data_IF_561647433556
#
_entry.id   IF_561647433556
#
_cell.length_a   1.000
_cell.length_b   1.000
_cell.length_c   1.000
_cell.angle_alpha   90.00
_cell.angle_beta   90.00
_cell.angle_gamma   90.00
#
_symmetry.space_group_name_H-M   'P 1'
#
loop_
_entity.id
_entity.type
_entity.pdbx_description
1 polymer ?
#
# COMPACT_ATOMS: atom_id res chain seq x y z
N UNK A 1 -4.07 32.69 -4.93
CA UNK A 1 -3.62 32.94 -3.46
C UNK A 1 -2.23 32.77 -3.36
N UNK A 2 -2.08 34.03 -3.11
CA UNK A 2 -0.23 34.38 -2.81
C UNK A 2 0.64 33.32 -1.82
N UNK A 3 -0.26 32.64 -0.74
CA UNK A 3 0.86 31.58 0.01
C UNK A 3 0.57 30.89 -0.77
N UNK A 4 -0.07 30.10 -1.46
CA UNK A 4 -0.29 28.35 -2.12
C UNK A 4 1.05 29.35 -3.37
N UNK A 5 0.98 29.92 -4.05
CA UNK A 5 1.95 30.20 -4.87
C UNK A 5 3.38 30.36 -4.05
N UNK A 6 3.88 31.09 -2.79
CA UNK A 6 4.89 30.85 -2.15
C UNK A 6 5.33 29.44 -1.93
N UNK A 7 4.18 29.19 -0.68
CA UNK A 7 4.53 27.37 -0.67
C UNK A 7 5.00 26.52 -2.02
N UNK A 8 4.61 26.73 -3.09
CA UNK A 8 5.14 26.29 -3.77
C UNK A 8 6.09 26.50 -4.70
N UNK A 9 6.59 27.44 -4.93
CA UNK A 9 7.65 28.18 -4.73
C UNK A 9 9.01 27.54 -4.00
N UNK A 10 8.57 27.55 -2.97
CA UNK A 10 9.89 26.99 -1.53
C UNK A 10 10.07 25.49 -2.23
N UNK A 11 9.07 24.44 -2.40
CA UNK A 11 9.16 23.43 -2.79
C UNK A 11 9.49 22.61 -4.07
N UNK A 12 9.04 23.16 -4.83
CA UNK A 12 9.90 23.43 -6.60
C UNK A 12 11.45 23.58 -6.01
N UNK A 13 12.09 24.30 -5.48
CA UNK A 13 13.32 25.01 -5.06
C UNK A 13 13.82 23.73 -4.21
N UNK A 14 13.23 22.75 -3.53
CA UNK A 14 13.28 22.14 -2.65
C UNK A 14 13.66 22.63 -1.11
N UNK A 15 13.55 23.69 -0.61
CA UNK A 15 13.36 24.70 0.28
C UNK A 15 12.04 24.00 1.57
N UNK A 16 12.46 22.40 1.95
CA UNK A 16 11.77 22.31 2.34
C UNK A 16 11.60 22.25 4.56
N UNK A 17 13.04 23.23 4.43
CA UNK A 17 13.40 23.77 5.90
C UNK A 17 12.11 25.26 5.47
N UNK A 18 11.67 25.79 4.78
CA UNK A 18 10.93 27.18 4.76
C UNK A 18 10.25 27.28 5.82
N UNK A 19 9.80 28.69 6.11
CA UNK A 19 8.91 28.32 7.20
C UNK A 19 8.07 29.89 6.95
N UNK A 20 6.84 30.24 7.26
CA UNK A 20 6.01 31.45 7.79
C UNK A 20 5.91 31.81 9.05
N UNK A 21 6.67 32.58 9.83
CA UNK A 21 6.93 33.22 10.67
C UNK A 21 7.81 31.70 11.40
N UNK A 22 7.23 31.43 12.81
CA UNK A 22 7.75 30.24 13.22
C UNK A 22 6.88 28.45 12.81
N UNK A 23 5.78 28.86 11.76
CA UNK A 23 5.03 27.56 11.45
C UNK A 23 5.58 26.68 10.19
N UNK A 24 6.25 25.76 10.21
CA UNK A 24 6.77 24.80 9.31
C UNK A 24 5.31 24.91 8.04
N UNK A 25 5.50 24.69 6.76
CA UNK A 25 5.32 24.34 5.83
C UNK A 25 3.83 23.36 5.76
N UNK A 26 3.59 22.05 6.63
CA UNK A 26 2.75 21.01 6.87
C UNK A 26 2.01 22.36 7.70
N UNK A 27 2.18 22.58 8.87
CA UNK A 27 1.46 23.38 9.51
C UNK A 27 0.39 24.33 9.35
N UNK A 28 1.24 25.03 8.43
CA UNK A 28 0.77 26.27 7.54
C UNK A 28 -0.76 25.25 6.76
N UNK A 29 -0.39 24.53 5.94
CA UNK A 29 -1.09 24.41 5.19
C UNK A 29 -2.76 23.15 5.80
N UNK A 30 -1.84 22.86 7.29
CA UNK A 30 -3.10 21.86 7.82
C UNK A 30 -4.30 23.19 8.81
N UNK A 31 -3.27 24.74 9.15
CA UNK A 31 -4.05 26.08 9.52
C UNK A 31 -5.40 26.24 8.91
N UNK A 32 -4.74 26.25 7.49
CA UNK A 32 -4.92 27.20 6.40
C UNK A 32 -6.64 26.13 5.95
N UNK A 33 -6.61 24.82 5.97
CA UNK A 33 -7.64 24.15 4.96
C UNK A 33 -8.69 24.42 6.50
N UNK A 34 -8.54 24.69 7.63
CA UNK A 34 -9.58 25.01 8.59
C UNK A 34 -9.90 26.46 8.53
N UNK A 35 -9.59 27.23 7.95
CA UNK A 35 -10.09 28.85 7.77
C UNK A 35 -11.04 29.05 6.32
N UNK A 36 -11.59 30.22 6.73
CA UNK A 36 -12.96 29.55 5.91
C UNK A 36 -12.63 30.04 4.15
N UNK A 37 -11.35 30.83 3.97
CA UNK A 37 -11.00 30.84 2.79
C UNK A 37 -10.03 29.57 1.99
N UNK A 38 -9.03 29.35 3.36
CA UNK A 38 -8.03 27.97 3.03
C UNK A 38 -9.28 27.15 2.89
N UNK A 39 -10.64 26.51 2.90
CA UNK A 39 -11.27 25.24 2.81
C UNK A 39 -11.90 25.38 1.34
N UNK A 40 -11.96 26.60 0.64
CA UNK A 40 -12.22 26.94 -0.75
C UNK A 40 -10.84 26.10 -1.37
N UNK A 41 -9.81 25.88 -1.01
CA UNK A 41 -8.64 25.69 -1.41
C UNK A 41 -7.95 24.80 -0.77
N UNK A 42 -9.18 23.77 -0.24
CA UNK A 42 -8.43 22.07 0.68
C UNK A 42 -7.53 21.39 -0.21
N UNK A 43 -8.20 21.14 -1.38
CA UNK A 43 -6.82 20.02 -2.06
C UNK A 43 -5.65 20.83 -2.74
N UNK A 44 -5.62 21.82 -3.04
CA UNK A 44 -4.31 22.24 -3.19
C UNK A 44 -3.29 22.45 -1.86
N UNK A 45 -3.71 22.55 -0.61
CA UNK A 45 -3.31 22.25 0.59
C UNK A 45 -2.76 20.95 1.09
N UNK A 46 -3.80 19.66 0.34
CA UNK A 46 -3.26 19.25 0.86
C UNK A 46 -2.17 18.24 -0.53
N UNK A 47 -2.33 18.81 -1.39
CA UNK A 47 -1.15 18.28 -2.25
C UNK A 47 0.38 19.39 -1.83
N UNK A 48 -0.01 19.99 -1.51
CA UNK A 48 1.21 21.44 -0.78
C UNK A 48 2.15 19.98 0.33
N UNK A 49 1.20 19.73 1.14
CA UNK A 49 1.75 19.27 2.75
C UNK A 49 1.87 17.76 1.90
N UNK A 50 1.86 17.22 1.17
CA UNK A 50 2.27 15.67 0.84
C UNK A 50 3.40 15.72 -0.31
N UNK A 51 3.71 16.58 -0.93
CA UNK A 51 4.88 17.38 -1.96
C UNK A 51 6.01 17.69 -0.78
N UNK A 52 5.56 17.98 0.66
CA UNK A 52 6.37 18.67 1.23
C UNK A 52 7.05 17.33 1.80
N UNK A 53 6.46 16.43 2.59
CA UNK A 53 6.57 15.53 2.93
C UNK A 53 7.11 14.34 2.36
N UNK A 54 7.16 14.27 1.17
CA UNK A 54 7.97 13.36 0.05
C UNK A 54 8.93 13.97 -0.02
N UNK A 55 9.24 15.48 -0.38
CA UNK A 55 11.27 16.14 -0.95
C UNK A 55 11.43 16.20 0.58
N UNK A 56 11.06 15.94 1.77
CA UNK A 56 12.14 15.93 3.08
C UNK A 56 12.31 14.85 3.21
N UNK A 57 11.89 13.66 3.03
CA UNK A 57 12.31 12.16 3.41
C UNK A 57 13.12 11.38 3.40
N UNK A 58 14.26 12.14 2.29
CA UNK A 58 15.45 12.19 2.71
C UNK A 58 16.08 10.71 1.67
N UNK A 59 17.08 10.71 1.35
CA UNK A 59 17.57 9.61 0.77
C UNK A 59 17.81 8.09 0.93
N UNK A 60 17.25 6.96 0.09
CA UNK A 60 16.66 5.90 0.75
C UNK A 60 18.31 5.11 0.79
N UNK A 61 18.79 4.88 1.84
CA UNK A 61 19.51 3.61 2.78
C UNK A 61 19.24 2.22 2.43
N UNK A 62 20.02 1.72 1.83
CA UNK A 62 19.77 0.28 1.47
C UNK A 62 20.11 -0.32 2.88
N UNK A 63 19.59 -1.33 2.85
CA UNK A 63 19.31 -2.67 4.45
C UNK A 63 19.89 -3.89 4.18
N UNK A 64 20.41 -4.31 4.83
CA UNK A 64 21.30 -5.47 4.95
C UNK A 64 20.06 -6.37 5.70
N UNK A 65 19.61 -7.78 5.17
CA UNK A 65 18.61 -9.00 5.61
C UNK A 65 17.33 -8.62 5.01
N UNK A 66 16.54 -9.10 4.42
CA UNK A 66 15.16 -9.01 3.99
C UNK A 66 14.19 -8.57 4.83
N UNK A 67 14.49 -9.61 6.27
CA UNK A 67 13.42 -9.35 7.53
C UNK A 67 13.45 -7.41 7.43
N UNK A 68 14.99 -7.33 7.47
CA UNK A 68 15.52 -5.73 8.10
C UNK A 68 14.46 -4.65 7.08
N UNK A 69 14.50 -5.47 5.80
CA UNK A 69 14.17 -4.62 4.62
C UNK A 69 12.55 -4.47 4.68
N UNK A 70 12.18 -5.12 4.87
CA UNK A 70 10.26 -5.49 5.36
C UNK A 70 10.06 -4.80 6.60
N UNK A 71 10.44 -5.08 7.40
CA UNK A 71 10.38 -4.19 8.70
C UNK A 71 10.35 -2.44 8.95
N UNK A 72 11.16 -2.11 8.08
CA UNK A 72 11.35 -0.81 7.70
C UNK A 72 10.21 -0.32 6.89
N UNK A 73 10.34 -0.88 6.21
CA UNK A 73 9.04 -0.84 5.22
C UNK A 73 7.61 -0.84 6.33
N UNK A 74 7.35 -1.82 6.41
CA UNK A 74 6.06 -2.01 7.57
C UNK A 74 5.95 -0.94 8.88
N UNK A 75 7.04 -0.69 9.48
CA UNK A 75 7.22 0.27 10.17
C UNK A 75 7.14 1.55 10.29
N UNK A 76 7.40 2.44 8.98
CA UNK A 76 7.54 3.58 8.43
C UNK A 76 7.75 3.74 6.87
N UNK A 77 8.06 3.13 6.16
CA UNK A 77 8.39 3.86 4.84
C UNK A 77 7.04 3.49 3.69
N UNK A 78 5.89 2.65 4.41
CA UNK A 78 4.82 2.32 4.23
C UNK A 78 4.14 4.06 3.44
N UNK A 79 4.16 4.64 4.62
CA UNK A 79 3.92 5.98 4.56
C UNK A 79 4.46 6.78 3.47
N UNK A 80 5.27 6.70 2.74
CA UNK A 80 6.03 7.68 1.53
C UNK A 80 4.66 7.26 0.44
N UNK A 81 4.40 5.78 0.29
CA UNK A 81 3.60 5.58 -0.63
C UNK A 81 1.96 6.00 -0.56
N UNK A 82 2.27 6.30 0.98
CA UNK A 82 0.70 6.81 1.16
C UNK A 82 0.37 8.20 0.78
N UNK A 83 1.81 9.13 1.37
CA UNK A 83 2.25 10.48 1.01
C UNK A 83 1.64 10.53 -0.97
N UNK A 84 2.32 9.61 -1.47
CA UNK A 84 2.53 9.44 -3.26
C UNK A 84 1.24 9.63 -3.49
N UNK A 85 0.19 8.58 -2.90
CA UNK A 85 -1.15 8.37 -3.59
C UNK A 85 -1.85 9.35 -3.18
N UNK A 86 -1.66 9.97 -1.61
CA UNK A 86 -2.59 11.52 -1.46
C UNK A 86 -2.29 12.45 -2.27
N UNK A 87 -0.89 12.90 -2.68
CA UNK A 87 -0.69 14.19 -3.23
C UNK A 87 -1.39 13.70 -5.14
N UNK A 88 -1.18 12.58 -5.21
CA UNK A 88 -2.10 12.71 -6.42
C UNK A 88 -3.38 12.81 -6.46
N UNK A 89 -3.93 11.89 -5.38
CA UNK A 89 -5.45 12.12 -5.14
C UNK A 89 -6.04 13.49 -5.24
N UNK A 90 -5.25 14.10 -4.12
CA UNK A 90 -5.68 15.55 -4.27
C UNK A 90 -5.15 16.41 -5.75
N UNK A 91 -4.41 16.35 -5.95
CA UNK A 91 -3.83 17.24 -7.31
C UNK A 91 -5.01 16.69 -8.35
N UNK A 92 -5.49 15.45 -8.82
CA UNK A 92 -6.76 15.67 -9.36
C UNK A 92 -8.37 15.95 -9.24
N UNK A 93 -7.91 16.40 -8.39
CA UNK A 93 -9.15 17.18 -7.25
C UNK A 93 -8.76 18.75 -7.47
N UNK A 94 -7.91 19.02 -7.80
CA UNK A 94 -7.67 20.04 -8.05
C UNK A 94 -8.01 21.19 -8.96
N UNK A 95 -8.90 22.57 -9.39
CA UNK A 95 -9.73 22.65 -10.31
C UNK A 95 -8.95 23.46 -11.49
N UNK A 96 -7.64 24.25 -10.65
CA UNK A 96 -6.64 24.66 -11.46
C UNK A 96 -5.02 23.47 -11.16
N UNK A 97 -4.46 22.74 -12.03
CA UNK A 97 -3.39 22.12 -11.90
C UNK A 97 -1.87 22.57 -12.05
N UNK A 98 -2.22 23.73 -13.27
CA UNK A 98 -1.52 24.75 -13.83
C UNK A 98 -0.27 25.04 -12.78
N UNK A 99 -0.70 25.30 -11.99
CA UNK A 99 0.59 26.12 -10.99
C UNK A 99 1.04 24.89 -10.13
N UNK A 100 1.05 23.69 -10.28
CA UNK A 100 1.31 22.42 -9.95
C UNK A 100 2.53 21.66 -10.60
N UNK A 101 2.51 21.46 -11.86
CA UNK A 101 2.39 20.96 -13.11
C UNK A 101 4.44 20.27 -12.87
N UNK A 102 4.91 21.52 -12.20
CA UNK A 102 6.41 21.65 -12.00
C UNK A 102 6.71 20.78 -10.63
N UNK A 103 5.74 21.17 -9.52
CA UNK A 103 6.17 20.39 -8.51
C UNK A 103 5.81 19.25 -8.49
N UNK A 104 4.28 18.36 -9.69
CA UNK A 104 4.00 16.88 -9.80
C UNK A 104 5.48 16.25 -10.42
N UNK A 105 6.13 16.92 -11.23
CA UNK A 105 7.10 16.58 -12.22
C UNK A 105 8.17 16.02 -11.16
N UNK A 106 8.56 17.01 -10.22
CA UNK A 106 9.67 17.12 -9.29
C UNK A 106 9.44 15.52 -8.16
N UNK A 107 8.00 16.23 -7.72
CA UNK A 107 7.21 14.95 -6.63
C UNK A 107 7.88 13.70 -7.33
N UNK A 108 7.20 13.26 -8.55
CA UNK A 108 7.28 12.05 -9.36
C UNK A 108 8.50 11.91 -8.98
N UNK A 109 9.78 12.24 -9.72
CA UNK A 109 11.08 12.01 -10.08
C UNK A 109 11.42 11.43 -8.68
N UNK A 110 11.63 12.41 -7.83
CA UNK A 110 12.26 12.01 -6.18
C UNK A 110 11.41 10.95 -5.60
N UNK A 111 10.43 10.22 -5.73
CA UNK A 111 9.03 9.39 -5.83
C UNK A 111 10.21 8.24 -6.26
N UNK A 112 9.80 8.05 -7.74
CA UNK A 112 10.22 7.13 -8.19
C UNK A 112 12.01 6.64 -8.11
N UNK A 113 12.78 7.64 -8.75
CA UNK A 113 13.91 7.46 -8.37
C UNK A 113 14.57 7.48 -7.26
N UNK A 114 14.18 8.44 -6.19
CA UNK A 114 15.36 8.29 -5.40
C UNK A 114 14.76 7.42 -3.79
N UNK A 115 13.45 6.86 -4.42
CA UNK A 115 12.77 6.20 -3.34
C UNK A 115 12.44 4.46 -3.86
N UNK A 116 11.30 4.76 -4.55
CA UNK A 116 10.99 3.53 -5.35
C UNK A 116 11.97 2.83 -6.04
N UNK A 117 13.26 3.07 -7.17
CA UNK A 117 13.83 2.40 -7.84
C UNK A 117 14.85 1.56 -6.94
N UNK A 118 15.23 2.43 -5.45
CA UNK A 118 16.16 2.30 -4.83
C UNK A 118 15.57 1.11 -3.65
N UNK A 119 14.50 1.06 -3.60
CA UNK A 119 14.09 -0.07 -2.46
C UNK A 119 13.55 -1.54 -3.05
N UNK A 120 13.53 -0.97 -4.52
CA UNK A 120 13.21 -2.17 -5.26
C UNK A 120 14.36 -3.22 -5.63
N UNK A 121 15.23 -2.33 -5.86
CA UNK A 121 16.93 -2.86 -6.21
C UNK A 121 17.40 -3.50 -4.52
N UNK A 122 17.22 -3.25 -3.70
CA UNK A 122 17.27 -3.50 -2.65
C UNK A 122 16.70 -4.65 -1.94
N UNK A 123 15.29 -4.69 -2.04
CA UNK A 123 14.65 -5.78 -1.86
C UNK A 123 14.95 -6.82 -2.56
N UNK A 124 14.68 -6.76 -4.16
CA UNK A 124 15.12 -7.83 -4.91
C UNK A 124 16.27 -8.75 -4.74
N UNK A 125 17.78 -7.64 -4.06
CA UNK A 125 18.83 -8.82 -3.85
C UNK A 125 18.96 -9.01 -2.71
N UNK A 126 18.08 -8.25 -1.81
CA UNK A 126 17.90 -9.16 -0.35
C UNK A 126 16.73 -10.65 -0.69
N UNK A 127 15.91 -10.39 -1.18
CA UNK A 127 15.03 -11.62 -1.71
C UNK A 127 15.78 -12.95 -2.02
N UNK A 128 16.83 -12.58 -2.86
CA UNK A 128 17.64 -13.35 -3.70
C UNK A 128 18.60 -14.09 -3.12
N UNK A 129 19.33 -13.12 -1.99
CA UNK A 129 19.79 -13.44 -0.78
C UNK A 129 19.15 -14.49 0.22
N UNK A 130 18.14 -14.10 0.50
CA UNK A 130 17.45 -15.19 1.07
C UNK A 130 16.55 -16.54 0.30
N UNK A 131 17.13 -16.65 -0.64
CA UNK A 131 16.24 -17.46 -1.50
C UNK A 131 14.39 -17.56 -1.90
N UNK A 132 14.22 -16.46 -1.46
CA UNK A 132 12.80 -16.45 -1.55
C UNK A 132 11.85 -16.38 -0.23
N UNK A 133 12.54 -16.64 0.84
CA UNK A 133 11.84 -16.66 1.90
C UNK A 133 11.94 -15.23 3.05
N UNK A 134 10.87 -14.66 3.24
CA UNK A 134 11.09 -13.20 4.46
C UNK A 134 10.65 -13.98 5.53
N UNK A 135 10.56 -15.11 5.83
CA UNK A 135 10.81 -15.62 7.03
C UNK A 135 9.26 -15.24 7.72
N UNK A 136 7.94 -14.68 7.10
CA UNK A 136 6.79 -14.60 7.50
C UNK A 136 5.52 -15.38 6.75
N UNK A 137 4.34 -15.44 7.16
CA UNK A 137 3.57 -16.13 6.78
C UNK A 137 2.97 -16.02 5.09
N UNK A 138 3.21 -17.34 4.76
CA UNK A 138 3.28 -17.48 3.56
C UNK A 138 1.60 -16.98 3.00
N UNK A 139 1.24 -16.33 1.71
CA UNK A 139 -0.10 -16.61 1.11
C UNK A 139 -0.21 -17.63 0.86
N UNK A 140 0.26 -18.88 0.82
CA UNK A 140 0.06 -20.32 1.04
C UNK A 140 -0.53 -20.97 1.69
N UNK A 141 0.09 -20.47 3.21
CA UNK A 141 -0.59 -21.31 4.52
C UNK A 141 -1.62 -20.25 4.36
N UNK A 142 -2.36 -19.28 4.44
CA UNK A 142 -3.49 -18.56 4.48
C UNK A 142 -4.67 -19.36 5.57
N UNK A 143 -4.77 -20.13 4.51
CA UNK A 143 -5.86 -21.23 4.90
C UNK A 143 -5.86 -21.87 5.99
N UNK A 144 -4.98 -22.86 5.92
CA UNK A 144 -4.74 -23.27 6.97
C UNK A 144 -4.36 -22.90 8.52
N UNK A 145 -3.55 -21.56 8.32
CA UNK A 145 -3.24 -20.65 9.84
C UNK A 145 -4.89 -20.39 10.09
N UNK A 146 -5.56 -19.84 9.07
CA UNK A 146 -6.56 -18.70 9.59
C UNK A 146 -7.64 -19.42 9.55
N UNK A 147 -8.45 -19.97 8.75
CA UNK A 147 -9.63 -20.37 8.28
C UNK A 147 -9.74 -22.07 9.11
N UNK A 148 -8.54 -23.16 8.62
CA UNK A 148 -8.74 -24.42 8.52
C UNK A 148 -10.07 -24.81 10.60
N UNK A 149 -9.06 -23.91 11.20
CA UNK A 149 -9.50 -24.40 12.46
C UNK A 149 -10.54 -22.96 13.03
N UNK A 150 -10.74 -22.28 12.61
CA UNK A 150 -12.42 -21.04 12.92
C UNK A 150 -13.18 -22.16 13.36
N UNK A 151 -13.66 -21.39 14.56
CA UNK A 151 -14.43 -22.36 14.95
C UNK A 151 -15.93 -21.21 14.87
N UNK A 152 -15.80 -20.12 15.20
CA UNK A 152 -16.60 -18.91 14.78
C UNK A 152 -17.11 -18.43 13.47
N UNK A 153 -18.10 -17.74 13.08
CA UNK A 153 -18.12 -17.47 11.60
C UNK A 153 -17.26 -16.44 11.37
N UNK A 154 -16.60 -17.17 10.55
CA UNK A 154 -14.96 -16.38 9.56
C UNK A 154 -15.99 -15.63 8.25
N UNK A 155 -15.96 -14.41 7.86
CA UNK A 155 -15.98 -13.93 6.71
C UNK A 155 -14.59 -13.45 6.43
N UNK A 156 -14.03 -13.72 4.92
CA UNK A 156 -12.86 -13.25 4.51
C UNK A 156 -13.20 -12.67 3.28
N UNK A 157 -12.60 -11.25 3.31
CA UNK A 157 -12.91 -10.43 2.07
C UNK A 157 -11.42 -10.73 1.49
N UNK A 158 -11.21 -10.82 0.13
CA UNK A 158 -10.04 -10.31 -0.58
C UNK A 158 -10.16 -9.09 -1.33
N UNK A 159 -9.17 -8.03 -1.41
CA UNK A 159 -9.85 -7.22 -2.12
C UNK A 159 -8.73 -7.01 -2.90
N UNK A 160 -8.78 -6.88 -4.11
CA UNK A 160 -8.01 -6.25 -5.40
C UNK A 160 -7.06 -5.14 -4.79
N UNK A 161 -6.04 -5.12 -5.53
CA UNK A 161 -4.80 -4.02 -5.21
C UNK A 161 -4.80 -3.52 -3.74
N UNK A 162 -5.03 -3.88 -2.72
CA UNK A 162 -4.81 -3.44 -1.60
C UNK A 162 -3.56 -3.42 -1.22
N UNK A 163 -2.92 -2.31 -1.47
CA UNK A 163 -1.73 -2.24 -0.92
C UNK A 163 -1.40 -1.93 0.25
N UNK A 164 -0.16 -2.28 1.15
CA UNK A 164 -0.15 -2.73 2.54
C UNK A 164 -0.91 -0.70 3.27
N UNK A 165 -0.25 -0.25 2.41
CA UNK A 165 -0.34 1.59 3.14
C UNK A 165 -2.17 1.73 3.23
N UNK A 166 -2.50 0.94 2.02
CA UNK A 166 -4.25 1.35 2.39
C UNK A 166 -4.88 0.42 3.38
N UNK A 167 -4.44 -1.14 3.23
CA UNK A 167 -4.45 -1.97 4.70
C UNK A 167 -4.15 -0.66 5.99
N UNK A 168 -3.08 -0.08 5.95
CA UNK A 168 -2.24 0.27 7.30
C UNK A 168 -4.10 1.81 7.39
N UNK A 169 -4.25 1.96 6.56
CA UNK A 169 -5.38 3.22 6.46
C UNK A 169 -6.36 2.49 7.07
N UNK A 170 -6.81 1.60 6.58
CA UNK A 170 -8.51 0.71 7.37
C UNK A 170 -8.11 0.39 8.87
N UNK A 171 -6.88 0.06 9.01
CA UNK A 171 -6.70 -0.38 10.19
C UNK A 171 -6.76 0.73 11.17
N UNK A 172 -6.57 1.74 10.79
CA UNK A 172 -6.08 3.01 11.89
C UNK A 172 -7.71 2.83 12.44
N UNK A 173 -8.81 3.03 11.13
CA UNK A 173 -10.08 3.48 11.11
C UNK A 173 -10.37 2.29 12.17
N UNK A 174 -10.55 1.58 11.89
CA UNK A 174 -10.94 0.17 12.51
C UNK A 174 -10.84 0.29 14.23
N UNK A 175 -9.50 0.32 14.51
CA UNK A 175 -9.13 0.97 15.75
C UNK A 175 -9.83 2.04 16.49
N UNK A 176 -9.86 2.93 15.62
CA UNK A 176 -10.59 4.19 16.17
C UNK A 176 -12.22 4.05 16.22
N UNK A 177 -12.73 2.35 16.20
CA UNK A 177 -14.34 2.04 16.14
C UNK A 177 -14.43 1.25 17.88
N UNK A 178 -14.52 1.77 18.56
CA UNK A 178 -15.25 0.95 19.77
C UNK A 178 -15.62 -0.54 19.77
N UNK A 179 -16.19 -0.75 18.51
CA UNK A 179 -17.26 -1.65 18.17
C UNK A 179 -15.87 -3.16 17.73
N UNK A 180 -14.70 -2.44 17.30
CA UNK A 180 -13.95 -3.23 16.47
C UNK A 180 -12.80 -3.42 17.07
N UNK A 181 -12.28 -4.87 16.96
CA UNK A 181 -10.71 -4.96 17.58
C UNK A 181 -10.00 -5.65 16.33
N UNK A 182 -8.93 -4.71 15.84
CA UNK A 182 -8.07 -4.73 14.53
C UNK A 182 -6.66 -5.34 14.86
N UNK A 183 -6.05 -5.84 13.80
CA UNK A 183 -4.70 -6.61 13.96
C UNK A 183 -4.43 -5.89 12.24
N UNK A 184 -3.10 -5.50 12.02
CA UNK A 184 -2.57 -5.97 10.62
C UNK A 184 -0.99 -6.46 10.54
N UNK A 185 -1.32 -7.38 9.60
CA UNK A 185 -0.14 -8.24 9.54
C UNK A 185 0.34 -8.45 8.06
N UNK A 186 2.19 -8.03 7.60
CA UNK A 186 2.37 -8.49 6.12
C UNK A 186 2.58 -10.26 5.98
N UNK A 187 2.24 -10.09 4.96
CA UNK A 187 2.14 -11.76 4.33
C UNK A 187 2.64 -11.76 3.02
N UNK A 188 3.79 -12.61 2.98
CA UNK A 188 4.32 -12.91 1.62
C UNK A 188 3.36 -13.37 0.90
N UNK A 189 3.31 -12.83 -0.76
CA UNK A 189 2.40 -13.94 -1.52
C UNK A 189 3.85 -14.44 -2.37
N UNK A 190 2.99 -15.24 -2.69
CA UNK A 190 3.27 -16.08 -4.30
C UNK A 190 4.43 -15.08 -5.76
N UNK A 191 4.96 -16.24 -5.81
CA UNK A 191 5.84 -15.63 -6.93
C UNK A 191 5.18 -16.70 -8.47
N UNK A 192 5.38 -15.93 -9.40
CA UNK A 192 5.02 -14.66 -9.47
C UNK A 192 3.87 -13.83 -9.33
N UNK A 193 3.72 -12.85 -8.55
CA UNK A 193 2.76 -12.14 -8.18
C UNK A 193 1.58 -12.01 -8.71
N UNK A 194 0.84 -12.84 -9.73
CA UNK A 194 -0.38 -12.27 -10.78
C UNK A 194 -1.56 -12.73 -10.07
N UNK A 195 -2.27 -12.33 -10.13
CA UNK A 195 -4.20 -12.29 -9.71
C UNK A 195 -4.11 -13.69 -9.28
N UNK A 196 -4.29 -14.55 -10.87
CA UNK A 196 -5.21 -15.99 -10.40
C UNK A 196 -4.14 -16.65 -9.56
N UNK A 197 -3.00 -16.57 -9.69
CA UNK A 197 -2.20 -17.46 -8.82
C UNK A 197 -2.49 -16.69 -7.42
N UNK A 198 -2.16 -15.89 -6.67
CA UNK A 198 -2.61 -15.14 -5.73
C UNK A 198 -3.49 -15.70 -5.06
N UNK A 199 -5.08 -15.47 -5.73
CA UNK A 199 -6.41 -16.07 -5.53
C UNK A 199 -6.14 -17.89 -5.27
N UNK A 200 -5.35 -18.40 -5.86
CA UNK A 200 -5.17 -19.49 -5.78
C UNK A 200 -4.74 -20.21 -4.43
N UNK A 201 -3.51 -19.03 -4.48
CA UNK A 201 -2.97 -19.35 -3.03
C UNK A 201 -3.54 -19.30 -1.52
N UNK A 202 -4.40 -17.86 -1.61
CA UNK A 202 -5.22 -18.30 -0.75
C UNK A 202 -6.63 -19.32 -0.61
N UNK A 203 -6.66 -20.33 -1.29
CA UNK A 203 -7.77 -21.60 -1.06
C UNK A 203 -7.00 -22.65 -0.04
N UNK A 204 -7.76 -23.51 0.40
CA UNK A 204 -7.14 -25.20 0.92
C UNK A 204 -6.52 -25.34 -0.11
N UNK A 205 -5.06 -26.12 -0.28
CA UNK A 205 -4.51 -26.80 -1.31
C UNK A 205 -3.47 -27.76 -0.47
N UNK A 206 -2.54 -28.65 -0.59
CA UNK A 206 -2.05 -29.38 -0.74
C UNK A 206 -0.60 -29.00 -1.98
N UNK A 207 -1.14 -28.93 -2.84
CA UNK A 207 -0.11 -28.54 -4.09
C UNK A 207 -0.69 -27.40 -4.96
N UNK A 208 0.12 -26.81 -5.29
CA UNK A 208 -0.22 -25.22 -6.45
C UNK A 208 0.85 -25.38 -7.21
N UNK A 209 0.20 -25.33 -8.73
CA UNK A 209 1.03 -25.94 -10.06
C UNK A 209 0.87 -24.60 -10.72
N UNK A 210 1.50 -24.74 -11.73
CA UNK A 210 1.27 -23.89 -13.08
C UNK A 210 1.21 -25.13 -14.14
N UNK A 211 -0.02 -25.01 -15.03
CA UNK A 211 0.20 -26.17 -16.27
C UNK A 211 1.19 -25.75 -17.61
N UNK A 212 0.97 -26.21 -18.81
CA UNK A 212 1.37 -26.02 -19.72
C UNK A 212 1.16 -24.44 -20.25
N UNK A 213 -0.01 -24.22 -19.67
CA UNK A 213 -0.96 -23.25 -20.72
C UNK A 213 -1.31 -22.16 -19.60
N UNK A 214 -0.24 -21.91 -18.37
CA UNK A 214 -0.16 -21.20 -17.67
C UNK A 214 -1.20 -20.89 -16.48
N UNK A 215 -2.06 -22.04 -16.61
CA UNK A 215 -3.30 -22.33 -15.91
C UNK A 215 -2.74 -22.70 -14.36
N UNK A 216 -3.49 -22.11 -13.38
CA UNK A 216 -2.92 -21.86 -11.79
C UNK A 216 -4.22 -23.69 -11.47
N UNK A 217 -3.59 -24.58 -10.90
CA UNK A 217 -3.92 -25.62 -10.50
C UNK A 217 -3.77 -26.06 -8.94
N UNK A 218 -5.26 -25.89 -8.17
CA UNK A 218 -4.43 -26.31 -6.63
C UNK A 218 -5.09 -28.02 -6.63
N UNK A 219 -4.16 -28.85 -6.01
CA UNK A 219 -4.46 -29.94 -5.70
C UNK A 219 -4.70 -30.89 -7.47
N UNK A 220 -4.11 -30.27 -8.37
CA UNK A 220 -4.12 -30.86 -9.85
C UNK A 220 -5.87 -30.44 -10.67
N UNK A 221 -6.90 -29.40 -9.91
CA UNK A 221 -8.29 -28.94 -10.42
C UNK A 221 -7.65 -27.18 -10.95
N UNK A 222 -8.19 -26.75 -11.39
CA UNK A 222 -8.53 -25.54 -11.79
C UNK A 222 -9.33 -24.92 -10.81
N UNK A 223 -8.91 -23.42 -10.59
CA UNK A 223 -9.53 -22.32 -9.54
C UNK A 223 -9.44 -21.03 -10.22
N UNK A 224 -9.84 -21.20 -11.61
CA UNK A 224 -9.47 -19.86 -11.99
C UNK A 224 -10.89 -19.19 -12.04
N UNK A 225 -11.82 -19.84 -11.98
CA UNK A 225 -13.79 -18.85 -11.86
C UNK A 225 -14.08 -19.06 -10.30
N UNK A 226 -15.22 -17.94 -9.83
CA UNK A 226 -16.10 -19.14 -8.89
C UNK A 226 -16.24 -20.18 -8.39
N UNK A 227 -17.10 -20.63 -10.06
CA UNK A 227 -17.77 -22.01 -9.82
C UNK A 227 -16.30 -23.20 -9.09
N UNK A 228 -15.29 -23.21 -9.70
CA UNK A 228 -14.00 -24.14 -9.24
C UNK A 228 -13.36 -23.50 -7.58
N UNK A 229 -13.23 -22.52 -7.75
CA UNK A 229 -12.95 -21.97 -5.82
C UNK A 229 -14.18 -22.79 -5.18
N UNK A 230 -14.88 -22.30 -5.52
CA UNK A 230 -16.28 -22.69 -4.49
C UNK A 230 -16.26 -24.55 -4.08
N UNK A 231 -16.36 -25.05 -5.10
CA UNK A 231 -15.76 -26.41 -5.37
C UNK A 231 -14.72 -26.91 -4.21
N UNK A 232 -13.51 -26.53 -4.92
CA UNK A 232 -12.34 -26.57 -4.07
C UNK A 232 -12.53 -26.02 -2.32
N UNK A 233 -12.89 -25.00 -2.29
CA UNK A 233 -13.45 -24.73 -0.54
C UNK A 233 -14.34 -25.45 -0.27
N UNK A 234 -15.18 -25.94 -0.67
CA UNK A 234 -16.16 -26.89 -0.31
C UNK A 234 -15.41 -28.19 0.34
N UNK A 235 -14.52 -28.71 -0.70
CA UNK A 235 -13.70 -29.93 -0.45
C UNK A 235 -13.27 -29.86 0.77
N UNK A 236 -12.48 -29.03 1.15
CA UNK A 236 -11.88 -28.89 2.73
C UNK A 236 -12.99 -28.04 3.89
N UNK A 237 -14.39 -27.52 3.64
CA UNK A 237 -14.53 -27.08 4.99
C UNK A 237 -16.08 -26.74 4.52
N UNK A 238 -17.25 -27.89 4.37
CA UNK A 238 -18.17 -28.57 3.37
C UNK A 238 -19.07 -26.79 3.82
N UNK A 239 -19.01 -26.35 4.79
CA UNK A 239 -20.14 -25.20 5.42
C UNK A 239 -19.64 -23.94 4.76
N UNK A 240 -18.59 -23.88 3.68
CA UNK A 240 -18.44 -22.68 2.78
C UNK A 240 -18.63 -22.55 2.08
N UNK A 241 -18.82 -20.80 2.20
CA UNK A 241 -19.23 -20.01 0.79
C UNK A 241 -18.70 -19.07 -0.17
N UNK A 242 -18.42 -18.98 -1.41
CA UNK A 242 -17.61 -18.33 -1.77
C UNK A 242 -18.50 -17.83 -3.07
N UNK A 243 -18.09 -16.56 -3.08
CA UNK A 243 -19.35 -15.21 -3.38
C UNK A 243 -18.16 -13.87 -3.85
N UNK A 244 -18.77 -13.37 -5.10
CA UNK A 244 -18.19 -12.10 -6.06
C UNK A 244 -19.16 -11.37 -6.01
N UNK A 245 -18.29 -9.90 -5.33
CA UNK A 245 -18.90 -8.52 -5.33
C UNK A 245 -19.13 -7.98 -6.53
#
# INVERSE_FOLDING_TARGET
DILIRWITERLENEDTGAKLGNKTIPAVCKERRQKHFGSQKRSEYFVLENAWHLLSMGAYAPLGGLKNVLNHYVGSRYQIDRRYRYCYYYFDQTDDTAPFEKLRDLVENVYTNEYLDKVTVNWNRELVAAQGDCGIVKQTDFFDKYIRFAKERTVVIISYALRFEVGQSLFEKLQADEKCTAAITPMQSVLPSYTRLGMAALLPHKTLALDENDQVLADGRSCDDLKQRRALLAAYKPSSECVQY
#
